data_IF_271232747506
#
_entry.id   IF_271232747506
#
_cell.length_a   1.000
_cell.length_b   1.000
_cell.length_c   1.000
_cell.angle_alpha   90.00
_cell.angle_beta   90.00
_cell.angle_gamma   90.00
#
_symmetry.space_group_name_H-M   'P 1'
#
loop_
_entity.id
_entity.type
_entity.pdbx_description
1 polymer ?
#
# COMPACT_ATOMS: atom_id res chain seq x y z
N UNK A 1 2.48 11.87 3.59
CA UNK A 1 2.39 10.44 2.45
C UNK A 1 4.04 10.83 1.36
N UNK A 2 4.41 9.21 1.46
CA UNK A 2 5.19 9.78 -0.02
C UNK A 2 5.25 8.30 -1.03
N UNK A 3 5.85 7.86 -2.07
CA UNK A 3 5.51 6.79 -2.46
C UNK A 3 5.83 5.71 -2.28
N UNK A 4 6.29 5.04 -1.15
CA UNK A 4 6.45 4.06 -0.83
C UNK A 4 5.65 3.65 0.13
N UNK A 5 4.61 4.28 0.55
CA UNK A 5 3.31 4.30 1.07
C UNK A 5 2.62 3.53 0.32
N UNK A 6 2.09 3.90 -1.02
CA UNK A 6 1.62 3.49 -1.79
C UNK A 6 2.53 1.93 -2.19
N UNK A 7 3.17 2.09 -2.46
CA UNK A 7 4.08 0.48 -2.67
C UNK A 7 4.19 -0.64 -1.30
N UNK A 8 3.49 -0.13 -0.56
CA UNK A 8 2.92 -0.84 0.56
C UNK A 8 1.56 -1.15 0.50
N UNK A 9 0.73 -0.34 0.55
CA UNK A 9 -0.68 -0.28 0.65
C UNK A 9 -0.64 -1.48 -0.96
N UNK A 10 -0.29 -1.53 -1.71
CA UNK A 10 -0.04 -2.02 -3.21
C UNK A 10 0.13 -3.90 -2.98
N UNK A 11 1.33 -3.89 -2.17
CA UNK A 11 1.82 -4.90 -1.65
C UNK A 11 0.95 -5.87 -1.06
N UNK A 12 0.33 -5.17 0.40
CA UNK A 12 -0.52 -5.53 1.28
C UNK A 12 -1.86 -6.11 0.21
N UNK A 13 -2.34 -5.21 -0.45
CA UNK A 13 -3.48 -6.06 -1.24
C UNK A 13 -3.36 -7.13 -2.14
N UNK A 14 -1.88 -7.59 -2.70
CA UNK A 14 -1.72 -8.44 -3.68
C UNK A 14 -1.34 -10.25 -3.10
N UNK A 15 -0.46 -9.40 -1.50
CA UNK A 15 -0.33 -10.72 -0.94
C UNK A 15 -1.07 -11.00 0.48
N UNK A 16 -2.47 -9.71 0.30
CA UNK A 16 -2.95 -10.30 1.16
C UNK A 16 -2.94 -10.75 2.66
N UNK A 17 -1.39 -10.73 3.10
CA UNK A 17 -0.60 -11.17 3.89
C UNK A 17 0.42 -9.88 4.61
N UNK A 18 0.65 -9.22 5.61
CA UNK A 18 0.88 -8.64 6.33
C UNK A 18 2.69 -8.58 5.80
N UNK A 19 2.89 -10.12 6.92
CA UNK A 19 4.83 -10.56 6.57
C UNK A 19 5.25 -10.63 5.04
N UNK A 20 3.92 -11.21 4.38
CA UNK A 20 4.48 -11.81 2.70
C UNK A 20 4.73 -10.49 1.80
N UNK A 21 3.65 -9.38 2.44
CA UNK A 21 4.05 -7.83 1.99
C UNK A 21 4.80 -7.41 2.45
N UNK A 22 5.38 -7.29 3.22
CA UNK A 22 6.71 -6.76 3.80
C UNK A 22 8.00 -7.59 3.61
N UNK A 23 8.22 -8.74 2.98
CA UNK A 23 9.05 -9.46 2.83
C UNK A 23 9.04 -9.31 1.30
N UNK A 24 8.17 -8.56 0.31
CA UNK A 24 8.03 -8.18 -1.05
C UNK A 24 8.87 -6.69 -1.04
N UNK A 25 8.31 -5.90 0.23
CA UNK A 25 8.96 -4.58 0.13
C UNK A 25 10.26 -4.40 0.91
N UNK A 26 10.88 -5.55 0.89
CA UNK A 26 12.60 -5.64 1.82
C UNK A 26 12.21 -4.88 3.10
N UNK A 27 11.34 -4.90 3.67
CA UNK A 27 11.06 -4.19 5.34
C UNK A 27 10.77 -5.41 6.18
N UNK A 28 10.48 -5.24 7.43
CA UNK A 28 9.83 -5.63 8.65
C UNK A 28 8.51 -5.61 8.72
N UNK A 29 7.30 -6.61 9.03
CA UNK A 29 6.05 -6.20 9.33
C UNK A 29 6.54 -5.53 10.44
N UNK A 30 6.44 -4.83 11.70
CA UNK A 30 6.09 -3.58 12.30
C UNK A 30 6.58 -2.79 11.25
N UNK A 31 7.25 -2.21 10.30
CA UNK A 31 7.57 -1.43 9.53
C UNK A 31 6.20 -1.04 9.02
N UNK A 32 5.48 -2.42 7.69
CA UNK A 32 4.79 -2.01 6.76
C UNK A 32 3.50 -2.24 7.67
N UNK A 33 3.11 -2.72 8.68
CA UNK A 33 1.74 -2.63 9.30
C UNK A 33 2.03 -1.38 9.88
N UNK A 34 3.09 -0.54 10.44
CA UNK A 34 3.28 0.76 11.15
C UNK A 34 2.77 1.77 10.01
N UNK A 35 3.40 1.81 9.01
CA UNK A 35 3.04 2.69 7.62
C UNK A 35 2.04 2.58 6.81
N UNK A 36 1.05 1.52 6.76
CA UNK A 36 -0.34 1.57 6.45
C UNK A 36 -1.50 1.93 7.21
N UNK A 37 -0.95 1.38 8.68
CA UNK A 37 -2.11 2.75 9.61
C UNK A 37 -1.32 4.19 9.70
N UNK A 38 -0.29 5.01 9.47
CA UNK A 38 0.48 5.93 9.43
C UNK A 38 -0.90 6.29 7.97
N UNK A 39 -0.44 5.59 6.86
CA UNK A 39 -1.47 6.15 6.05
C UNK A 39 -3.32 6.70 5.98
N UNK A 40 -3.77 5.24 6.97
CA UNK A 40 -5.11 5.33 6.97
C UNK A 40 -5.37 6.54 8.19
N UNK A 41 -4.64 7.28 9.45
CA UNK A 41 -4.96 8.41 10.01
C UNK A 41 -4.86 9.41 9.01
N UNK A 42 -3.25 9.36 8.49
CA UNK A 42 -3.72 10.22 7.18
C UNK A 42 -4.39 10.97 6.45
N UNK A 43 -4.92 9.66 5.61
CA UNK A 43 -6.59 9.89 4.65
C UNK A 43 -7.74 9.96 5.83
N UNK A 44 -7.67 9.89 6.83
CA UNK A 44 -9.20 9.58 7.98
C UNK A 44 -10.12 8.93 7.88
N UNK A 45 -9.30 7.24 6.81
CA UNK A 45 -9.94 6.70 6.01
C UNK A 45 -9.66 5.50 6.23
N UNK A 46 -10.16 4.30 6.82
CA UNK A 46 -9.71 3.13 7.13
C UNK A 46 -9.37 1.81 5.86
N UNK A 47 -8.49 1.65 5.65
CA UNK A 47 -8.39 0.74 4.67
C UNK A 47 -8.68 -0.42 4.63
N UNK A 48 -8.55 -1.12 5.96
CA UNK A 48 -8.72 -2.70 6.49
C UNK A 48 -9.56 -2.67 7.31
N UNK A 49 -10.60 -3.83 7.05
CA UNK A 49 -11.30 -4.09 8.18
C UNK A 49 -10.52 -4.77 9.56
N UNK A 50 -11.21 -3.77 10.23
CA UNK A 50 -10.99 -4.02 12.12
C UNK A 50 -11.80 -5.01 12.23
N UNK A 51 -11.32 -5.93 12.81
CA UNK A 51 -11.55 -7.39 13.47
C UNK A 51 -11.09 -8.90 12.11
N UNK A 52 -10.74 -8.90 11.13
CA UNK A 52 -10.49 -10.05 10.27
C UNK A 52 -9.18 -10.51 10.48
N UNK A 53 -9.49 -12.18 11.12
CA UNK A 53 -8.42 -12.97 11.24
C UNK A 53 -7.45 -12.99 9.80
N UNK A 54 -7.82 -12.50 8.44
CA UNK A 54 -7.46 -12.34 7.19
C UNK A 54 -7.05 -10.66 6.99
N UNK A 55 -6.38 -10.37 6.04
CA UNK A 55 -6.11 -9.34 5.44
C UNK A 55 -7.48 -9.09 4.77
N UNK A 56 -8.37 -8.25 5.35
CA UNK A 56 -9.37 -7.66 3.99
C UNK A 56 -9.47 -6.63 4.26
N UNK A 57 -9.95 -5.69 3.01
CA UNK A 57 -9.99 -4.27 2.26
C UNK A 57 -11.25 -4.02 2.84
N UNK A 58 -11.40 -2.78 2.85
CA UNK A 58 -12.66 -1.95 2.96
C UNK A 58 -13.04 -1.60 1.33
N UNK A 59 -14.00 -1.24 1.01
CA UNK A 59 -14.52 -1.00 -0.52
C UNK A 59 -13.81 0.26 -1.05
N UNK A 60 -13.31 1.78 0.13
CA UNK A 60 -12.44 2.27 0.12
C UNK A 60 -11.70 1.66 -0.33
N UNK A 61 -10.70 1.22 0.88
CA UNK A 61 -9.51 0.74 0.78
C UNK A 61 -9.06 -0.14 -0.36
N UNK A 62 -9.74 -0.69 -1.08
CA UNK A 62 -9.61 -1.64 -2.65
C UNK A 62 -9.76 -0.26 -3.70
N UNK A 63 -10.36 0.63 -3.73
CA UNK A 63 -10.37 2.34 -4.62
C UNK A 63 -9.32 2.68 -4.90
N UNK A 64 -8.65 3.11 -3.51
CA UNK A 64 -7.63 3.44 -2.94
C UNK A 64 -6.05 2.52 -3.33
N UNK A 65 -6.25 1.26 -3.38
CA UNK A 65 -5.53 0.46 -4.10
C UNK A 65 -4.82 0.89 -5.49
N UNK A 66 -6.46 0.47 -6.20
CA UNK A 66 -6.14 0.77 -7.51
C UNK A 66 -5.81 2.13 -8.00
N UNK A 67 -5.88 3.30 -7.32
CA UNK A 67 -5.29 4.61 -7.28
C UNK A 67 -3.75 4.79 -7.23
N UNK A 68 -3.30 3.64 -6.01
CA UNK A 68 -2.08 3.49 -5.43
C UNK A 68 -1.27 2.90 -6.80
N UNK A 69 -2.00 2.42 -7.49
CA UNK A 69 -1.28 1.37 -8.51
C UNK A 69 -1.15 2.52 -9.75
N UNK A 70 -2.10 3.18 -10.24
CA UNK A 70 -1.82 4.36 -11.18
C UNK A 70 -0.49 5.43 -10.79
N UNK A 71 -0.53 5.49 -9.52
CA UNK A 71 0.46 6.63 -9.14
C UNK A 71 2.00 5.92 -9.54
N UNK A 72 2.01 4.26 -8.56
CA UNK A 72 3.51 4.01 -9.03
C UNK A 72 3.65 3.82 -10.77
N UNK A 73 2.59 4.00 -11.68
CA UNK A 73 2.65 3.54 -12.73
C UNK A 73 3.26 5.10 -13.70
N UNK A 74 2.26 5.82 -13.04
CA UNK A 74 2.67 7.29 -13.42
C UNK A 74 4.58 8.18 -13.14
N UNK A 75 4.75 7.36 -11.87
CA UNK A 75 6.21 7.65 -11.05
C UNK A 75 6.82 7.03 -12.24
N UNK A 76 6.76 5.46 -12.55
CA UNK A 76 7.40 4.81 -13.13
C UNK A 76 7.71 5.62 -15.03
N UNK A 77 6.79 5.89 -15.19
CA UNK A 77 6.52 6.72 -16.50
C UNK A 77 7.70 8.10 -16.84
N UNK A 78 7.52 8.51 -15.63
CA UNK A 78 8.40 10.10 -15.62
C UNK A 78 9.42 9.46 -15.52
N UNK A 79 9.78 8.41 -14.66
CA UNK A 79 11.76 8.03 -14.60
C UNK A 79 11.82 7.69 -16.10
N UNK A 80 11.17 7.02 -16.79
CA UNK A 80 11.58 6.41 -17.91
C UNK A 80 11.88 7.31 -18.57
N UNK A 81 10.81 8.44 -19.04
CA UNK A 81 11.11 9.49 -19.80
C UNK A 81 12.58 10.67 -19.53
N UNK A 82 12.82 10.45 -18.32
CA UNK A 82 14.36 11.44 -18.14
C UNK A 82 15.34 10.27 -18.26
N UNK A 83 15.32 9.06 -18.67
CA UNK A 83 16.16 8.00 -18.73
C UNK A 83 16.22 7.84 -20.18
N UNK A 84 15.46 8.34 -21.27
CA UNK A 84 15.64 8.54 -22.67
C UNK A 84 16.28 9.74 -23.15
#
# INVERSE_FOLDING_TARGET
MNIRDFEYLVALAEHKHFRKAAEACFVSQPTLSGQIRKLEDELGTALLERSSRRVLFTDSGLQLVDQAKRILSEVKTFKDMASG
#
